data_IF_363881547325
#
_entry.id   IF_363881547325
#
_cell.length_a   1.000
_cell.length_b   1.000
_cell.length_c   1.000
_cell.angle_alpha   90.00
_cell.angle_beta   90.00
_cell.angle_gamma   90.00
#
_symmetry.space_group_name_H-M   'P 1'
#
loop_
_entity.id
_entity.type
_entity.pdbx_description
1 polymer ?
#
# COMPACT_ATOMS: atom_id res chain seq x y z
N UNK A 1 21.09 -28.09 -41.16
CA UNK A 1 20.50 -28.48 -40.32
C UNK A 1 19.49 -26.99 -39.82
N UNK A 2 18.29 -26.88 -40.43
CA UNK A 2 17.05 -26.12 -40.60
C UNK A 2 15.66 -26.25 -39.21
N UNK A 3 15.88 -25.47 -38.52
CA UNK A 3 15.23 -26.06 -37.41
C UNK A 3 13.82 -24.85 -38.14
N UNK A 4 12.36 -25.33 -38.20
CA UNK A 4 11.54 -24.82 -38.99
C UNK A 4 10.74 -24.72 -38.02
N UNK A 5 10.11 -23.50 -38.06
CA UNK A 5 9.26 -22.85 -36.90
C UNK A 5 7.84 -22.69 -37.49
N UNK A 6 7.05 -23.62 -36.72
CA UNK A 6 5.17 -24.44 -37.01
C UNK A 6 4.97 -22.64 -36.77
N UNK A 7 4.10 -21.96 -36.94
CA UNK A 7 3.43 -21.03 -37.52
C UNK A 7 2.20 -21.66 -37.00
N UNK A 8 1.35 -21.31 -36.08
CA UNK A 8 0.19 -21.76 -35.39
C UNK A 8 -1.23 -20.97 -36.10
N UNK A 9 -1.55 -21.11 -37.84
CA UNK A 9 -2.44 -20.75 -37.85
C UNK A 9 -3.90 -20.47 -37.29
N UNK A 10 -4.02 -19.32 -37.04
CA UNK A 10 -5.46 -19.20 -35.99
C UNK A 10 -7.07 -18.99 -37.18
N UNK A 11 -7.22 -19.32 -38.24
CA UNK A 11 -7.87 -19.44 -39.01
C UNK A 11 -8.99 -20.46 -39.36
N UNK A 12 -9.22 -21.47 -38.25
CA UNK A 12 -9.79 -22.85 -38.72
C UNK A 12 -10.42 -23.03 -37.69
N UNK A 13 -11.52 -22.21 -36.86
CA UNK A 13 -12.42 -22.61 -36.26
C UNK A 13 -14.11 -21.84 -36.61
N UNK A 14 -14.51 -21.68 -37.61
CA UNK A 14 -15.77 -21.18 -38.31
C UNK A 14 -16.31 -22.33 -39.26
N UNK A 15 -16.92 -22.68 -38.25
CA UNK A 15 -18.17 -23.57 -39.01
C UNK A 15 -18.41 -24.72 -38.44
N UNK A 16 -19.50 -25.05 -37.59
CA UNK A 16 -20.79 -26.42 -37.66
C UNK A 16 -21.72 -25.56 -36.49
N UNK A 17 -22.57 -24.85 -37.04
CA UNK A 17 -23.82 -24.34 -35.99
C UNK A 17 -24.57 -25.25 -35.68
N UNK A 18 -24.99 -24.95 -34.28
CA UNK A 18 -26.35 -25.26 -33.92
C UNK A 18 -26.61 -24.55 -32.70
N UNK A 19 -28.06 -23.86 -32.64
CA UNK A 19 -28.18 -22.90 -31.50
C UNK A 19 -28.55 -23.38 -30.22
N UNK A 20 -27.77 -22.49 -29.05
CA UNK A 20 -27.79 -22.60 -28.06
C UNK A 20 -28.35 -21.50 -27.61
N UNK A 21 -29.37 -20.92 -27.03
CA UNK A 21 -29.98 -19.81 -26.49
C UNK A 21 -29.16 -18.83 -25.78
N UNK A 22 -28.90 -17.74 -26.09
CA UNK A 22 -28.02 -16.60 -25.46
C UNK A 22 -28.34 -16.71 -24.40
N UNK A 23 -28.11 -17.27 -22.73
CA UNK A 23 -28.08 -16.65 -22.34
C UNK A 23 -27.26 -15.31 -21.89
N UNK A 24 -27.17 -14.10 -22.25
CA UNK A 24 -26.64 -12.79 -21.93
C UNK A 24 -26.39 -12.84 -20.73
N UNK A 25 -25.89 -13.50 -19.85
CA UNK A 25 -25.27 -13.25 -18.49
C UNK A 25 -24.75 -11.98 -18.97
N UNK A 26 -25.35 -10.59 -18.16
CA UNK A 26 -24.37 -9.22 -18.10
C UNK A 26 -23.25 -10.22 -16.91
N UNK A 27 -22.02 -9.49 -17.55
CA UNK A 27 -20.94 -9.59 -17.05
C UNK A 27 -20.99 -8.54 -16.35
N UNK A 28 -21.48 -8.32 -14.74
CA UNK A 28 -21.67 -7.15 -13.72
C UNK A 28 -20.22 -7.32 -13.74
N UNK A 29 -19.79 -5.87 -14.36
CA UNK A 29 -18.35 -5.18 -14.26
C UNK A 29 -18.63 -5.77 -12.58
N UNK A 30 -17.57 -6.26 -11.58
CA UNK A 30 -17.44 -5.80 -10.43
C UNK A 30 -17.30 -4.64 -9.55
N UNK A 31 -18.44 -3.63 -10.34
CA UNK A 31 -18.33 -2.35 -10.12
C UNK A 31 -16.93 -2.18 -8.14
N UNK A 32 -16.17 -2.18 -8.32
CA UNK A 32 -15.63 -1.86 -6.87
C UNK A 32 -16.34 -1.64 -5.91
N UNK A 33 -17.05 -1.85 -5.01
CA UNK A 33 -18.07 -1.62 -4.31
C UNK A 33 -17.46 -0.49 -3.08
N UNK A 34 -17.94 0.96 -3.18
CA UNK A 34 -17.77 1.88 -2.61
C UNK A 34 -17.44 1.95 -1.33
N UNK A 35 -15.83 2.15 -0.61
CA UNK A 35 -15.87 1.91 0.93
C UNK A 35 -16.84 2.13 1.76
N UNK A 36 -16.71 1.37 2.85
CA UNK A 36 -17.76 1.65 3.75
C UNK A 36 -17.38 2.86 5.27
N UNK A 37 -18.09 3.87 5.55
CA UNK A 37 -17.96 4.81 6.41
C UNK A 37 -16.77 4.61 7.38
N UNK A 38 -16.83 3.57 8.06
CA UNK A 38 -15.63 2.66 8.35
C UNK A 38 -14.19 2.51 7.72
N UNK A 39 -14.27 2.38 6.60
CA UNK A 39 -12.91 2.04 5.93
C UNK A 39 -12.78 3.33 5.38
N UNK A 40 -13.79 4.53 5.05
CA UNK A 40 -13.44 5.80 4.62
C UNK A 40 -12.30 6.58 5.78
N UNK A 41 -12.77 6.41 7.05
CA UNK A 41 -12.36 6.82 8.44
C UNK A 41 -10.98 6.50 8.85
N UNK A 42 -10.67 4.93 8.14
CA UNK A 42 -9.90 4.06 8.67
C UNK A 42 -8.47 4.84 7.22
N UNK A 43 -8.73 4.76 6.07
CA UNK A 43 -8.09 5.78 5.13
C UNK A 43 -7.67 6.66 5.55
N UNK A 44 -8.78 8.20 6.08
CA UNK A 44 -8.59 9.58 6.67
C UNK A 44 -7.25 9.73 7.47
N UNK A 45 -7.56 8.47 8.48
CA UNK A 45 -6.45 8.09 9.67
C UNK A 45 -5.01 7.81 8.75
N UNK A 46 -4.88 7.31 7.74
CA UNK A 46 -3.35 6.91 7.34
C UNK A 46 -3.37 8.10 7.08
N UNK A 47 -4.15 8.71 5.71
CA UNK A 47 -3.55 10.11 5.05
C UNK A 47 -3.38 11.30 6.00
N UNK A 48 -3.92 11.28 7.23
CA UNK A 48 -3.56 12.29 8.52
C UNK A 48 -2.37 11.96 8.77
N UNK A 49 -1.82 10.83 9.12
CA UNK A 49 -1.01 10.36 9.87
C UNK A 49 0.36 10.43 8.61
N UNK A 50 0.56 10.29 7.93
CA UNK A 50 1.29 10.50 6.44
C UNK A 50 1.33 12.42 6.17
N UNK A 51 0.64 12.77 6.55
CA UNK A 51 0.63 14.53 6.37
C UNK A 51 1.39 15.00 7.81
N UNK A 52 1.03 14.12 8.86
CA UNK A 52 1.92 14.73 10.01
C UNK A 52 3.59 14.53 10.32
N UNK A 53 4.04 13.69 9.08
CA UNK A 53 5.74 13.68 9.04
C UNK A 53 6.42 14.66 8.82
N UNK A 54 5.97 15.71 7.61
CA UNK A 54 6.76 16.98 7.36
C UNK A 54 7.14 17.89 8.78
N UNK A 55 6.34 17.65 10.09
CA UNK A 55 6.38 18.36 11.02
C UNK A 55 7.51 18.04 11.92
N UNK A 56 8.24 16.47 11.76
CA UNK A 56 9.08 16.11 12.65
C UNK A 56 9.09 16.27 14.01
N UNK A 57 7.26 16.05 14.37
CA UNK A 57 7.08 16.25 15.72
C UNK A 57 6.99 14.57 16.35
N UNK A 58 7.83 13.80 16.63
CA UNK A 58 7.87 12.58 16.97
C UNK A 58 6.32 12.59 18.03
N UNK A 59 6.05 12.89 18.78
CA UNK A 59 5.33 12.72 19.69
C UNK A 59 3.64 12.99 18.69
N UNK A 60 3.60 13.85 17.88
CA UNK A 60 2.40 14.14 16.84
C UNK A 60 2.28 12.48 16.24
N UNK A 61 3.60 11.79 15.33
CA UNK A 61 3.17 10.50 15.08
C UNK A 61 3.45 9.61 16.14
N UNK A 62 3.28 9.59 17.10
CA UNK A 62 3.03 8.08 18.22
C UNK A 62 2.19 8.73 18.76
N UNK A 63 1.18 9.45 18.22
CA UNK A 63 0.09 9.74 18.42
C UNK A 63 -1.09 8.98 17.90
N UNK A 64 -0.57 8.21 16.95
CA UNK A 64 -1.87 7.64 15.97
C UNK A 64 -1.07 6.66 16.07
N UNK A 65 -0.33 5.82 17.00
CA UNK A 65 -0.54 4.45 17.63
C UNK A 65 -0.96 3.83 19.07
N UNK A 66 -1.62 3.14 19.43
CA UNK A 66 -1.75 2.58 20.62
C UNK A 66 -0.09 1.89 21.15
N UNK A 67 0.04 1.52 22.77
CA UNK A 67 1.04 1.93 23.68
C UNK A 67 1.60 0.50 22.55
N UNK A 68 0.49 -1.00 22.33
CA UNK A 68 1.35 -2.38 22.04
C UNK A 68 1.17 -1.94 20.26
N UNK A 69 1.15 -0.87 19.86
CA UNK A 69 1.77 -0.61 17.96
C UNK A 69 2.95 -1.10 17.85
N UNK A 70 2.71 -1.80 15.90
CA UNK A 70 3.92 -2.08 15.67
C UNK A 70 4.51 -1.15 14.44
N UNK A 71 5.62 -1.57 13.81
CA UNK A 71 5.85 -0.94 12.71
C UNK A 71 7.08 -1.86 12.04
N UNK A 72 7.23 -2.14 10.58
CA UNK A 72 8.01 -3.06 10.35
C UNK A 72 8.67 -2.03 8.82
N UNK A 73 9.79 -1.73 8.55
CA UNK A 73 10.02 -0.22 7.82
C UNK A 73 10.56 -0.85 6.41
N UNK A 74 10.99 -2.02 6.35
CA UNK A 74 11.39 -3.09 5.15
C UNK A 74 10.57 -4.75 5.59
N UNK A 75 11.32 -4.81 4.21
CA UNK A 75 10.30 -6.61 4.47
C UNK A 75 11.34 -7.80 4.90
N UNK A 76 12.61 -6.99 5.09
CA UNK A 76 13.72 -7.60 5.98
C UNK A 76 14.18 -7.82 7.14
N UNK A 77 13.05 -6.16 8.04
CA UNK A 77 13.42 -6.06 8.92
C UNK A 77 12.46 -6.85 10.53
N UNK A 78 12.52 -7.10 11.08
CA UNK A 78 11.34 -7.47 12.62
C UNK A 78 11.07 -5.97 12.92
N UNK A 79 9.27 -6.46 13.05
CA UNK A 79 8.75 -5.61 13.67
C UNK A 79 9.31 -4.99 14.95
N UNK A 80 9.26 -3.37 15.20
CA UNK A 80 9.20 -3.09 16.20
C UNK A 80 8.08 -3.12 16.90
N UNK A 81 7.97 -3.43 17.99
CA UNK A 81 6.96 -3.63 18.62
C UNK A 81 6.37 -2.90 20.19
N UNK A 82 5.26 -2.32 20.37
CA UNK A 82 5.34 -1.51 21.59
C UNK A 82 6.10 0.30 21.63
N UNK A 83 5.38 0.74 22.37
CA UNK A 83 5.92 1.74 22.29
C UNK A 83 7.39 2.12 22.35
N UNK A 84 8.49 1.80 23.14
CA UNK A 84 9.38 2.11 23.12
C UNK A 84 10.66 1.80 22.07
N UNK A 85 10.31 0.52 21.02
CA UNK A 85 11.06 -0.27 20.36
C UNK A 85 10.25 0.92 19.21
N UNK A 86 8.94 0.95 18.98
CA UNK A 86 8.00 1.91 17.80
C UNK A 86 8.67 3.47 18.30
N UNK A 87 9.30 4.22 18.86
CA UNK A 87 9.65 5.50 18.87
C UNK A 87 11.02 5.50 18.82
N UNK A 88 11.86 4.55 18.87
CA UNK A 88 13.39 4.05 18.54
C UNK A 88 13.29 3.67 17.06
N UNK A 89 12.34 3.33 16.65
CA UNK A 89 12.49 3.15 15.06
C UNK A 89 11.89 4.21 14.31
N UNK A 90 10.94 5.12 14.72
CA UNK A 90 10.47 6.79 14.09
C UNK A 90 11.67 7.69 14.16
N UNK A 91 12.86 7.36 14.98
CA UNK A 91 13.74 8.85 15.49
C UNK A 91 14.66 8.37 14.16
N UNK A 92 14.41 6.93 13.90
CA UNK A 92 15.91 6.63 12.98
C UNK A 92 15.91 7.54 11.87
N UNK A 93 14.42 7.99 11.14
CA UNK A 93 13.76 8.65 9.81
C UNK A 93 13.52 10.10 10.11
N UNK A 94 12.46 10.11 11.40
CA UNK A 94 11.95 11.29 11.48
C UNK A 94 12.48 12.43 11.06
N UNK A 95 13.72 13.44 11.55
CA UNK A 95 13.68 14.19 10.82
C UNK A 95 14.42 14.46 9.41
N UNK A 96 14.65 13.00 8.37
CA UNK A 96 14.94 13.16 7.29
C UNK A 96 13.66 13.49 6.09
N UNK A 97 12.49 12.90 6.64
CA UNK A 97 11.61 13.34 6.14
C UNK A 97 10.92 14.59 5.66
N UNK A 98 10.86 14.52 4.15
CA UNK A 98 10.49 15.80 3.75
C UNK A 98 8.89 15.96 3.36
N UNK A 99 8.37 14.69 2.96
CA UNK A 99 7.44 14.42 2.04
C UNK A 99 6.72 13.09 2.72
N UNK A 100 5.28 12.50 2.57
CA UNK A 100 5.06 11.20 2.27
C UNK A 100 3.80 11.86 0.66
N UNK A 101 4.22 11.52 0.22
CA UNK A 101 3.30 11.70 -1.53
C UNK A 101 2.46 10.99 -1.77
N UNK A 102 1.67 10.83 -1.47
CA UNK A 102 0.40 9.59 -1.77
C UNK A 102 -0.17 9.41 -2.89
N UNK A 103 0.05 8.34 -3.45
CA UNK A 103 -0.53 7.85 -5.26
C UNK A 103 -2.01 7.23 -4.86
N UNK A 104 -2.23 6.54 -3.80
CA UNK A 104 -3.52 5.83 -3.85
C UNK A 104 -3.46 5.25 -2.83
N UNK A 105 -4.99 5.18 -2.16
CA UNK A 105 -5.17 4.86 -0.92
C UNK A 105 -6.50 3.80 -1.02
N UNK A 106 -6.83 2.69 -0.22
CA UNK A 106 -7.68 2.07 -0.72
C UNK A 106 -7.63 1.07 1.06
N UNK A 107 -8.68 0.99 1.45
CA UNK A 107 -9.41 0.13 2.51
C UNK A 107 -10.66 -1.61 2.56
N UNK A 108 -10.11 -2.29 2.91
CA UNK A 108 -11.15 -3.29 3.37
C UNK A 108 -10.96 -4.13 5.13
N UNK A 109 -12.27 -3.56 5.28
CA UNK A 109 -12.29 -3.93 6.55
C UNK A 109 -11.39 -3.01 7.49
N UNK A 110 -10.85 -3.61 8.58
CA UNK A 110 -9.43 -2.62 9.05
C UNK A 110 -7.76 -2.32 8.71
N UNK A 111 -7.73 -3.26 7.24
CA UNK A 111 -6.89 -3.23 6.70
C UNK A 111 -7.34 -1.77 5.72
N UNK A 112 -5.56 -0.77 5.69
CA UNK A 112 -5.82 0.00 4.53
C UNK A 112 -4.30 -0.04 3.97
N UNK A 113 -4.29 0.28 2.71
CA UNK A 113 -3.01 0.28 1.84
C UNK A 113 -2.97 1.52 1.49
N UNK A 114 -1.57 2.25 1.39
CA UNK A 114 -1.38 3.31 1.26
C UNK A 114 0.53 2.98 0.54
N UNK A 115 -0.38 3.25 -1.43
CA UNK A 115 0.94 3.53 -2.34
C UNK A 115 1.37 4.63 -2.25
N UNK A 116 2.75 5.19 -1.47
CA UNK A 116 3.12 6.32 -1.89
C UNK A 116 4.79 6.46 -2.26
N UNK A 117 5.14 7.84 -2.16
CA UNK A 117 6.59 7.97 -2.25
C UNK A 117 7.15 9.00 -1.70
N UNK A 118 8.12 8.51 -0.55
CA UNK A 118 8.35 8.67 0.76
C UNK A 118 9.90 10.11 0.44
N UNK A 119 10.00 11.11 0.91
CA UNK A 119 10.65 11.87 0.06
C UNK A 119 11.81 12.27 1.23
N UNK A 120 12.92 12.76 1.10
CA UNK A 120 13.98 12.16 2.30
C UNK A 120 14.92 13.83 1.94
N UNK A 121 15.74 14.23 2.63
CA UNK A 121 16.28 15.43 2.88
C UNK A 121 17.45 14.62 3.57
N UNK A 122 19.07 15.65 3.14
CA UNK A 122 19.99 15.27 4.43
C UNK A 122 19.80 13.32 4.69
N UNK A 123 19.80 12.43 3.52
CA UNK A 123 19.82 11.19 3.74
C UNK A 123 20.15 10.46 3.06
N UNK A 124 20.20 8.83 2.81
CA UNK A 124 21.09 8.49 2.28
C UNK A 124 20.17 7.94 1.22
N UNK A 125 18.68 8.07 1.13
CA UNK A 125 17.91 7.51 -0.18
C UNK A 125 17.82 9.68 -0.22
N UNK A 126 17.26 9.50 -1.25
CA UNK A 126 16.15 10.94 -1.97
C UNK A 126 14.83 10.75 -1.91
N UNK A 127 14.54 9.76 -2.47
CA UNK A 127 13.16 8.83 -2.06
C UNK A 127 12.96 7.40 -2.19
N UNK A 128 11.96 6.98 -1.61
CA UNK A 128 11.18 5.45 -1.26
C UNK A 128 10.00 5.57 -1.95
N UNK A 129 10.30 4.54 -2.80
CA UNK A 129 8.72 4.04 -3.55
C UNK A 129 8.09 2.90 -2.84
N UNK A 130 6.76 2.72 -2.38
CA UNK A 130 6.31 1.61 -1.53
C UNK A 130 4.97 1.35 -1.69
N UNK A 131 4.44 0.57 -0.78
CA UNK A 131 3.66 0.32 -0.52
C UNK A 131 2.75 0.14 1.33
N UNK A 132 2.90 0.93 1.96
CA UNK A 132 1.76 0.96 3.51
C UNK A 132 0.76 -0.11 3.53
N UNK A 133 1.12 -1.19 4.43
CA UNK A 133 0.02 -1.63 4.77
C UNK A 133 -0.14 -1.60 6.15
N UNK A 134 -1.69 -0.84 6.51
CA UNK A 134 -2.06 -0.40 7.56
C UNK A 134 -3.02 -1.27 8.43
N UNK A 135 -2.68 -1.91 9.65
CA UNK A 135 -4.07 -2.25 10.43
C UNK A 135 -4.67 -1.27 11.60
N UNK A 136 -6.15 -0.63 11.35
CA UNK A 136 -6.67 0.58 11.88
C UNK A 136 -7.46 0.00 13.15
N UNK A 137 -7.39 0.11 14.44
CA UNK A 137 -8.56 -0.52 14.92
C UNK A 137 -8.93 0.54 16.51
N UNK A 138 -9.81 1.71 16.76
CA UNK A 138 -10.43 1.87 17.26
C UNK A 138 -9.67 3.18 17.35
N UNK A 139 -9.73 3.59 15.99
CA UNK A 139 -8.95 5.27 15.82
C UNK A 139 -7.35 5.02 15.72
N UNK A 140 -7.02 4.26 16.14
CA UNK A 140 -5.05 4.16 16.14
C UNK A 140 -4.46 2.98 14.88
N UNK A 141 -3.75 3.68 14.40
CA UNK A 141 -2.64 2.18 13.71
C UNK A 141 -2.10 1.41 14.62
N UNK A 142 -2.58 0.12 14.14
CA UNK A 142 -2.33 -0.89 15.75
C UNK A 142 -1.09 -1.42 14.71
N UNK A 143 -0.80 -1.68 13.76
CA UNK A 143 -0.06 -2.41 12.72
C UNK A 143 0.70 -1.55 11.47
N UNK A 144 1.75 -1.47 11.20
CA UNK A 144 1.89 -0.72 10.02
C UNK A 144 3.07 -1.85 9.19
N UNK A 145 3.31 -2.00 7.94
CA UNK A 145 3.85 -2.45 7.47
C UNK A 145 4.17 -2.05 6.33
N UNK A 146 5.56 -1.64 5.41
CA UNK A 146 6.03 -1.13 4.36
C UNK A 146 7.03 -2.40 3.18
N UNK A 147 7.04 -2.10 2.01
CA UNK A 147 6.76 -3.13 1.21
C UNK A 147 7.58 -1.93 0.10
N UNK A 148 8.79 -2.30 -0.38
CA UNK A 148 9.34 -1.38 -1.29
C UNK A 148 9.42 -2.35 -2.61
N UNK A 149 8.76 -1.27 -3.40
CA UNK A 149 8.48 -0.86 -4.90
C UNK A 149 10.63 -0.52 -5.35
N UNK A 150 10.67 0.52 -5.23
CA UNK A 150 11.74 1.64 -5.62
C UNK A 150 12.18 2.01 -4.62
N UNK A 151 13.79 2.46 -5.13
CA UNK A 151 14.05 3.70 -4.29
C UNK A 151 15.79 3.78 -5.28
N UNK A 152 15.57 5.59 -4.61
CA UNK A 152 16.54 6.72 -5.38
C UNK A 152 17.82 7.05 -4.26
N UNK A 153 18.99 6.09 -4.32
CA UNK A 153 19.63 6.72 -3.59
C UNK A 153 20.29 8.31 -3.87
N UNK A 154 20.85 9.33 -2.77
CA UNK A 154 21.53 10.40 -2.81
C UNK A 154 22.55 10.32 -3.85
#
# INVERSE_FOLDING_TARGET
>A
METTARTIDRRMFLASGLGVAAATGLARSADAAEPSPMEKANMQIVKDFCAAWPSHDLEKILAFFPDNGAYRMTETMEPAKGREALTARIKTIINNVSQFEILDTWARGPMVVNERIDRFSNFQLKSWHGVGVFFVKDGKIVEWYDYTIASERA
#
